data_IF_659739314894
#
_entry.id   IF_659739314894
#
_cell.length_a   1.000
_cell.length_b   1.000
_cell.length_c   1.000
_cell.angle_alpha   90.00
_cell.angle_beta   90.00
_cell.angle_gamma   90.00
#
_symmetry.space_group_name_H-M   'P 1'
#
loop_
_entity.id
_entity.type
_entity.pdbx_description
1 polymer ?
#
# COMPACT_ATOMS: atom_id res chain seq x y z
N UNK A 1 30.61 -30.56 -38.36
CA UNK A 1 31.29 -30.50 -40.23
C UNK A 1 31.55 -28.59 -40.22
N UNK A 2 32.10 -28.21 -40.93
CA UNK A 2 32.66 -26.76 -41.35
C UNK A 2 32.52 -26.51 -42.46
N UNK A 3 31.74 -25.02 -42.91
CA UNK A 3 31.77 -24.75 -44.07
C UNK A 3 31.89 -23.11 -44.12
N UNK A 4 32.54 -22.50 -44.98
CA UNK A 4 32.55 -20.79 -44.94
C UNK A 4 32.84 -20.15 -46.41
N UNK A 5 32.50 -19.00 -47.09
CA UNK A 5 32.49 -18.06 -46.26
C UNK A 5 30.64 -17.10 -46.67
N UNK A 6 30.12 -15.96 -47.38
CA UNK A 6 31.14 -14.85 -47.56
C UNK A 6 30.29 -13.66 -46.97
N UNK A 7 30.74 -12.38 -47.44
CA UNK A 7 30.14 -11.26 -46.75
C UNK A 7 29.75 -10.21 -48.26
N UNK A 8 29.08 -9.21 -48.79
CA UNK A 8 29.46 -8.07 -49.59
C UNK A 8 28.30 -7.10 -48.51
N UNK A 9 29.18 -5.72 -48.94
CA UNK A 9 28.36 -4.73 -48.74
C UNK A 9 28.57 -3.33 -49.85
N UNK A 10 27.21 -2.44 -49.71
CA UNK A 10 26.71 -1.27 -50.52
C UNK A 10 26.55 0.22 -49.60
N UNK A 11 27.40 0.99 -49.94
CA UNK A 11 26.83 2.44 -49.13
C UNK A 11 25.90 3.07 -49.93
N UNK A 12 25.22 3.96 -49.26
CA UNK A 12 24.75 4.92 -48.98
C UNK A 12 24.16 6.17 -48.12
N UNK A 13 24.58 7.55 -48.22
CA UNK A 13 24.25 8.25 -47.42
C UNK A 13 24.81 9.88 -48.04
N UNK A 14 24.51 10.98 -47.30
CA UNK A 14 23.13 11.53 -47.19
C UNK A 14 22.75 12.74 -47.81
N UNK A 15 21.04 12.97 -47.65
CA UNK A 15 20.75 14.42 -47.70
C UNK A 15 20.14 15.07 -46.59
N UNK A 16 20.36 16.14 -46.11
CA UNK A 16 19.86 17.42 -45.80
C UNK A 16 19.24 18.58 -46.94
N UNK A 17 17.73 18.58 -46.39
CA UNK A 17 16.97 19.62 -46.87
C UNK A 17 16.33 20.94 -45.51
N UNK A 18 16.93 22.01 -45.82
CA UNK A 18 16.85 23.26 -45.05
C UNK A 18 15.80 23.64 -45.29
N UNK A 19 14.32 23.84 -44.77
CA UNK A 19 13.27 24.79 -45.31
C UNK A 19 13.15 25.73 -44.41
N UNK A 20 13.24 27.07 -44.52
CA UNK A 20 12.71 27.62 -43.04
C UNK A 20 10.90 28.58 -43.17
N UNK A 21 10.30 28.10 -41.92
CA UNK A 21 9.02 29.21 -42.46
C UNK A 21 8.87 29.94 -41.43
N UNK A 22 8.30 31.73 -41.95
CA UNK A 22 8.40 32.69 -41.57
C UNK A 22 6.92 33.23 -40.55
N UNK A 23 7.01 33.52 -39.67
CA UNK A 23 6.14 34.48 -39.38
C UNK A 23 5.70 35.37 -39.68
N UNK A 24 3.89 35.71 -40.35
CA UNK A 24 3.51 37.13 -41.03
C UNK A 24 2.14 37.01 -40.09
N UNK A 25 1.37 38.24 -40.25
CA UNK A 25 0.06 38.13 -39.74
C UNK A 25 -0.84 39.22 -40.55
N UNK A 26 -1.97 38.87 -40.80
CA UNK A 26 -3.44 40.17 -41.40
C UNK A 26 -4.26 39.57 -41.38
N UNK A 27 -5.32 40.33 -40.56
CA UNK A 27 -6.87 40.90 -41.30
C UNK A 27 -7.44 39.40 -42.00
N UNK A 28 -8.76 39.05 -41.27
CA UNK A 28 -10.06 39.15 -41.56
C UNK A 28 -10.19 39.34 -43.34
N UNK A 29 -11.22 38.83 -43.79
CA UNK A 29 -12.56 39.07 -44.52
C UNK A 29 -13.63 37.97 -44.27
N UNK A 30 -15.08 38.54 -44.61
CA UNK A 30 -16.17 37.83 -43.90
C UNK A 30 -16.53 37.16 -45.54
N UNK A 31 -17.45 35.74 -45.13
CA UNK A 31 -18.64 35.50 -46.37
C UNK A 31 -19.79 35.15 -45.37
N UNK A 32 -21.02 35.55 -45.73
CA UNK A 32 -22.26 35.74 -45.57
C UNK A 32 -23.25 34.73 -46.27
N UNK A 33 -24.14 33.63 -45.69
CA UNK A 33 -25.00 33.35 -46.32
C UNK A 33 -26.11 32.85 -45.09
N UNK A 34 -27.40 32.68 -45.26
CA UNK A 34 -28.71 32.55 -44.32
C UNK A 34 -28.84 31.26 -44.53
N UNK A 35 -29.78 30.32 -42.97
CA UNK A 35 -31.24 30.08 -43.96
C UNK A 35 -31.68 29.85 -42.46
N UNK A 36 -33.03 30.48 -42.36
CA UNK A 36 -34.09 30.21 -41.53
C UNK A 36 -34.19 29.54 -39.50
N UNK A 37 -34.85 30.89 -39.19
CA UNK A 37 -35.57 30.36 -37.82
C UNK A 37 -36.61 29.49 -37.81
N UNK A 38 -36.70 28.89 -37.00
CA UNK A 38 -38.03 28.89 -36.56
C UNK A 38 -37.97 28.44 -34.98
N UNK A 39 -39.04 29.06 -33.77
CA UNK A 39 -38.74 28.87 -32.95
C UNK A 39 -40.17 28.33 -31.90
N UNK A 40 -39.44 27.84 -30.96
CA UNK A 40 -40.40 27.35 -29.62
C UNK A 40 -39.62 28.09 -28.44
N UNK A 41 -40.71 28.57 -27.87
CA UNK A 41 -40.54 29.44 -26.26
C UNK A 41 -40.17 28.48 -25.16
N UNK A 42 -38.88 28.57 -24.77
CA UNK A 42 -39.36 27.47 -23.61
C UNK A 42 -39.27 28.96 -22.45
N UNK A 43 -40.13 29.08 -21.35
CA UNK A 43 -40.17 30.18 -20.15
C UNK A 43 -38.65 29.98 -19.70
N UNK A 44 -37.51 30.81 -19.30
CA UNK A 44 -36.61 30.82 -17.80
C UNK A 44 -37.58 30.96 -16.63
N UNK A 45 -36.99 30.28 -15.56
CA UNK A 45 -37.34 29.92 -14.24
C UNK A 45 -36.01 30.31 -13.74
N UNK A 46 -36.32 31.19 -13.23
CA UNK A 46 -35.09 31.51 -12.58
C UNK A 46 -35.08 30.97 -11.13
N UNK A 47 -34.60 29.51 -10.75
CA UNK A 47 -34.49 29.42 -9.61
C UNK A 47 -32.56 29.61 -9.02
N UNK A 48 -32.71 30.48 -8.10
CA UNK A 48 -31.50 31.34 -7.65
C UNK A 48 -31.00 29.87 -6.70
N UNK A 49 -30.28 29.09 -7.12
CA UNK A 49 -29.33 27.67 -6.39
C UNK A 49 -28.24 28.92 -5.40
N UNK A 50 -28.59 29.14 -4.22
CA UNK A 50 -27.73 29.69 -3.51
C UNK A 50 -26.57 28.85 -3.01
N UNK A 51 -25.91 29.25 -3.52
CA UNK A 51 -24.31 28.25 -3.07
C UNK A 51 -24.27 28.47 -1.38
N UNK A 52 -24.47 27.58 -1.11
CA UNK A 52 -24.32 27.21 0.40
C UNK A 52 -22.81 26.77 0.07
N UNK A 53 -21.34 27.53 0.65
CA UNK A 53 -20.20 27.27 0.20
C UNK A 53 -20.49 26.13 2.34
N UNK A 54 -20.97 24.83 2.15
CA UNK A 54 -20.74 24.00 3.70
C UNK A 54 -19.06 23.53 3.05
N UNK A 55 -18.44 23.85 4.02
CA UNK A 55 -17.00 23.60 4.23
C UNK A 55 -17.69 22.39 4.91
N UNK A 56 -17.30 20.92 4.01
CA UNK A 56 -17.53 19.48 4.45
C UNK A 56 -16.17 19.95 5.41
N UNK A 57 -16.10 19.84 6.82
CA UNK A 57 -14.93 19.80 7.90
C UNK A 57 -14.88 18.46 7.65
N UNK A 58 -13.62 17.61 7.82
CA UNK A 58 -13.98 16.42 7.28
C UNK A 58 -13.64 16.13 8.94
N UNK A 59 -14.82 14.54 9.03
CA UNK A 59 -15.07 14.19 9.54
C UNK A 59 -14.26 13.66 11.04
N UNK A 60 -14.14 14.85 11.73
CA UNK A 60 -13.06 14.64 12.98
C UNK A 60 -13.76 13.11 14.10
N UNK A 61 -13.48 12.19 13.86
CA UNK A 61 -13.68 11.11 14.45
C UNK A 61 -12.92 11.13 15.73
N UNK A 62 -13.26 11.05 16.56
CA UNK A 62 -12.58 11.34 18.11
C UNK A 62 -11.59 9.75 18.65
N UNK A 63 -10.78 9.98 17.61
CA UNK A 63 -10.08 8.44 17.53
C UNK A 63 -8.89 8.60 18.53
N UNK A 64 -9.10 9.85 19.26
CA UNK A 64 -8.06 9.75 20.33
C UNK A 64 -7.87 8.06 21.44
N UNK A 65 -6.45 7.39 21.15
CA UNK A 65 -6.56 6.38 21.68
C UNK A 65 -4.57 6.34 21.65
N UNK A 66 -3.76 5.74 22.53
CA UNK A 66 -2.70 6.10 22.53
C UNK A 66 -1.81 5.51 21.80
N UNK A 67 -0.30 5.83 21.12
CA UNK A 67 0.39 4.92 19.52
C UNK A 67 1.76 5.32 20.25
N UNK A 68 2.58 4.44 20.32
CA UNK A 68 3.72 4.06 20.35
C UNK A 68 4.25 3.67 19.22
N UNK A 69 5.53 4.42 18.51
CA UNK A 69 6.37 3.88 17.51
C UNK A 69 7.48 3.51 17.34
N UNK A 70 8.27 2.03 17.27
CA UNK A 70 9.04 1.74 17.34
C UNK A 70 10.14 1.61 16.35
N UNK A 71 11.30 2.22 16.02
CA UNK A 71 11.75 2.36 14.42
C UNK A 71 11.74 4.04 14.52
N UNK A 72 11.11 4.93 15.78
CA UNK A 72 10.38 6.30 15.28
C UNK A 72 12.68 7.40 14.90
N UNK A 73 13.63 6.61 14.62
CA UNK A 73 14.69 7.77 14.77
C UNK A 73 14.60 7.17 12.49
N UNK A 74 14.36 6.14 12.01
CA UNK A 74 14.21 5.91 10.60
C UNK A 74 13.01 6.74 10.16
N UNK A 75 13.46 6.35 8.77
CA UNK A 75 12.77 7.39 7.74
C UNK A 75 11.35 6.75 7.96
N UNK A 76 10.70 5.49 8.06
CA UNK A 76 9.24 5.29 8.10
C UNK A 76 8.65 5.68 9.36
N UNK A 77 8.95 5.53 10.40
CA UNK A 77 8.70 5.79 12.08
C UNK A 77 8.56 6.96 12.07
N UNK A 78 8.91 7.83 11.55
CA UNK A 78 8.65 9.48 11.30
C UNK A 78 7.35 9.61 10.51
N UNK A 79 7.51 9.85 8.65
CA UNK A 79 6.30 9.46 8.34
C UNK A 79 4.82 9.51 9.07
N UNK A 80 5.09 7.61 9.67
CA UNK A 80 3.83 7.12 10.50
C UNK A 80 3.63 8.35 11.62
N UNK A 81 4.34 9.01 12.51
CA UNK A 81 4.58 9.76 13.28
C UNK A 81 3.90 11.10 12.87
N UNK A 82 4.34 11.97 11.63
CA UNK A 82 3.74 12.65 10.89
C UNK A 82 2.23 12.61 10.55
N UNK A 83 1.79 11.52 10.38
CA UNK A 83 0.48 11.03 10.08
C UNK A 83 -0.33 10.90 11.07
N UNK A 84 0.02 10.00 12.00
CA UNK A 84 -0.77 9.55 13.25
C UNK A 84 -0.91 11.27 14.13
N UNK A 85 -0.33 11.97 14.26
CA UNK A 85 -0.33 13.47 14.80
C UNK A 85 -1.48 14.07 13.96
N UNK A 86 -1.18 13.87 12.66
CA UNK A 86 -1.90 14.81 11.37
C UNK A 86 -4.04 13.94 11.76
N UNK A 87 -3.69 13.11 11.93
CA UNK A 87 -5.33 12.27 12.35
C UNK A 87 -5.54 12.67 13.67
N UNK A 88 -4.88 13.05 14.49
CA UNK A 88 -5.19 13.47 15.80
C UNK A 88 -4.73 11.97 17.45
N UNK A 89 -3.98 11.14 16.41
CA UNK A 89 -3.71 9.88 17.36
C UNK A 89 -2.37 10.78 18.59
N UNK A 90 -3.05 10.04 19.64
CA UNK A 90 -2.33 10.35 21.47
C UNK A 90 -0.72 10.08 21.49
N UNK A 91 0.39 10.43 20.33
CA UNK A 91 1.46 9.74 20.64
C UNK A 91 2.00 9.55 21.61
N UNK A 92 2.61 8.50 21.94
CA UNK A 92 3.24 7.99 23.50
C UNK A 92 4.76 8.49 23.63
N UNK A 93 5.45 9.43 24.78
CA UNK A 93 6.83 9.88 24.63
C UNK A 93 7.57 8.69 24.85
N UNK A 94 7.46 7.77 24.17
CA UNK A 94 8.58 6.23 24.64
C UNK A 94 8.45 5.49 22.80
N UNK A 95 9.66 5.31 22.75
CA UNK A 95 10.35 3.89 21.75
C UNK A 95 11.24 3.40 22.08
N UNK A 96 11.11 2.36 21.16
CA UNK A 96 12.46 1.24 21.29
C UNK A 96 13.22 1.31 19.90
N UNK A 97 14.25 0.77 19.89
CA UNK A 97 15.23 1.28 19.45
C UNK A 97 16.48 0.14 19.29
N UNK A 98 17.64 0.27 18.50
CA UNK A 98 18.99 -0.79 19.28
C UNK A 98 19.48 0.13 20.21
N UNK A 99 20.61 -0.14 20.46
CA UNK A 99 21.37 0.12 21.84
C UNK A 99 22.42 1.61 21.45
N UNK A 100 22.68 1.27 20.33
CA UNK A 100 23.09 2.69 19.46
C UNK A 100 22.28 3.91 19.33
N UNK A 101 20.56 3.56 19.54
CA UNK A 101 20.08 4.59 19.81
C UNK A 101 19.93 5.04 20.69
N UNK A 102 20.15 4.05 21.61
CA UNK A 102 19.73 4.38 23.22
C UNK A 102 20.17 5.43 24.14
N UNK A 103 18.74 6.15 24.96
CA UNK A 103 18.91 7.45 25.80
C UNK A 103 18.81 8.64 24.90
N UNK A 104 18.23 8.20 23.44
CA UNK A 104 18.13 9.81 22.17
C UNK A 104 17.09 10.17 23.21
N UNK A 105 16.98 11.66 22.25
CA UNK A 105 15.75 12.63 22.48
C UNK A 105 15.22 12.86 21.36
N UNK A 106 14.40 12.32 21.04
CA UNK A 106 14.01 12.85 19.55
C UNK A 106 12.57 13.54 19.46
N UNK A 107 12.42 14.99 18.69
CA UNK A 107 11.30 15.44 18.76
C UNK A 107 10.89 15.15 17.37
N UNK A 108 9.71 14.79 17.61
CA UNK A 108 8.44 14.52 16.95
C UNK A 108 7.16 14.63 16.81
N UNK A 109 6.52 14.94 15.81
CA UNK A 109 4.96 15.15 16.35
C UNK A 109 4.70 16.06 17.30
N UNK A 110 5.54 16.97 17.42
CA UNK A 110 5.56 18.48 18.53
C UNK A 110 5.93 17.61 19.70
N UNK A 111 6.31 16.48 20.32
CA UNK A 111 6.84 15.63 21.69
C UNK A 111 8.49 15.32 21.53
N UNK A 112 8.58 15.27 22.33
CA UNK A 112 9.97 14.82 22.73
C UNK A 112 9.90 13.23 23.05
N UNK A 113 10.43 12.42 22.27
CA UNK A 113 10.47 11.20 22.74
C UNK A 113 11.63 10.17 22.73
N UNK A 114 11.47 10.00 24.08
CA UNK A 114 12.46 9.28 24.77
C UNK A 114 12.80 7.65 24.09
N UNK A 115 13.78 7.25 23.40
CA UNK A 115 14.75 6.18 22.61
C UNK A 115 14.50 4.91 23.77
N UNK A 116 14.09 4.22 23.76
CA UNK A 116 15.06 3.48 24.47
C UNK A 116 16.03 1.88 24.11
N UNK A 117 16.93 1.45 24.52
CA UNK A 117 17.69 0.57 24.02
C UNK A 117 16.87 -1.15 24.20
N UNK A 118 17.50 -1.93 24.23
CA UNK A 118 17.36 -3.79 24.25
C UNK A 118 16.85 -4.01 25.59
N UNK A 119 17.59 -3.16 26.46
CA UNK A 119 17.47 -3.66 28.05
C UNK A 119 16.24 -3.29 28.73
N UNK A 120 15.80 -3.93 29.47
CA UNK A 120 14.55 -3.64 30.10
C UNK A 120 13.44 -3.30 29.73
N UNK A 121 13.32 -3.53 28.52
CA UNK A 121 12.17 -3.38 27.48
C UNK A 121 10.89 -3.43 28.02
N UNK A 122 10.30 -5.10 28.21
CA UNK A 122 9.54 -5.50 29.01
C UNK A 122 8.80 -4.89 29.88
N UNK A 123 9.41 -4.38 31.00
CA UNK A 123 9.16 -3.68 32.58
C UNK A 123 8.60 -2.01 32.42
N UNK A 124 9.38 -1.38 31.03
CA UNK A 124 8.92 -0.10 30.75
C UNK A 124 7.58 -0.49 29.94
N UNK A 125 7.81 -1.03 28.57
CA UNK A 125 6.55 -1.63 27.96
C UNK A 125 5.11 -2.02 28.66
N UNK A 126 5.47 -2.75 30.11
CA UNK A 126 4.26 -2.89 30.84
C UNK A 126 3.55 -1.63 31.38
N UNK A 127 4.56 -0.73 31.88
CA UNK A 127 4.35 0.19 32.69
C UNK A 127 3.61 1.32 31.87
N UNK A 128 4.12 1.64 30.83
CA UNK A 128 3.50 2.07 29.15
C UNK A 128 2.15 1.82 29.11
N UNK A 129 2.13 0.22 28.76
CA UNK A 129 0.75 -0.09 28.67
C UNK A 129 -0.47 0.11 29.92
N UNK A 130 0.39 0.13 30.92
CA UNK A 130 -0.55 0.02 32.16
C UNK A 130 -1.19 1.61 32.08
N UNK A 131 -0.36 2.37 32.28
CA UNK A 131 -1.11 3.85 31.97
C UNK A 131 -1.66 4.39 30.77
N UNK A 132 -1.26 3.07 29.56
CA UNK A 132 -2.23 3.49 28.54
C UNK A 132 -3.41 2.23 27.92
N UNK A 133 -4.37 1.66 28.26
CA UNK A 133 -4.69 0.79 28.19
C UNK A 133 -5.22 0.91 26.99
N UNK A 134 -5.41 1.37 26.00
CA UNK A 134 -5.58 1.28 24.67
C UNK A 134 -4.71 2.19 23.85
N UNK A 135 -3.91 1.24 24.64
CA UNK A 135 -2.22 1.78 23.41
C UNK A 135 -2.29 0.41 21.96
N UNK A 136 -2.01 1.06 21.34
CA UNK A 136 -1.29 0.31 19.92
C UNK A 136 0.28 0.59 19.73
N UNK A 137 0.46 -0.34 19.28
CA UNK A 137 2.43 -0.69 18.81
C UNK A 137 2.50 -0.38 17.52
N UNK A 138 3.16 0.69 16.66
CA UNK A 138 3.52 0.36 15.63
C UNK A 138 4.88 -0.52 15.61
N UNK A 139 5.15 -0.96 14.30
CA UNK A 139 6.76 -1.39 14.21
C UNK A 139 7.38 -1.25 12.97
N UNK A 140 7.81 -0.35 12.68
CA UNK A 140 8.68 -0.17 11.65
C UNK A 140 10.07 -0.10 11.81
N UNK A 141 10.78 -1.83 12.92
CA UNK A 141 12.08 -1.64 12.71
C UNK A 141 12.75 -2.17 11.84
N UNK A 142 14.00 -3.55 12.17
CA UNK A 142 14.54 -4.10 11.56
C UNK A 142 14.09 -5.95 11.19
N UNK A 143 14.63 -6.57 9.71
CA UNK A 143 14.03 -7.93 9.62
C UNK A 143 14.40 -8.88 10.58
N UNK A 144 15.38 -8.16 11.22
CA UNK A 144 16.15 -9.16 12.41
C UNK A 144 15.35 -8.88 14.14
N UNK A 145 14.42 -8.02 14.19
CA UNK A 145 14.24 -7.69 15.48
C UNK A 145 12.21 -8.34 15.74
N UNK A 146 12.45 -8.44 14.41
CA UNK A 146 10.46 -8.83 13.66
C UNK A 146 10.15 -9.80 14.54
N UNK A 147 10.89 -10.95 15.02
CA UNK A 147 10.32 -12.04 16.11
C UNK A 147 10.28 -11.71 17.68
N UNK A 148 11.78 -10.94 17.80
CA UNK A 148 11.58 -10.96 19.27
C UNK A 148 11.03 -9.93 19.93
N UNK A 149 10.41 -8.76 18.93
CA UNK A 149 9.74 -7.43 18.82
C UNK A 149 8.07 -7.81 19.17
N UNK A 150 7.64 -9.18 18.04
CA UNK A 150 6.44 -9.84 18.12
C UNK A 150 6.15 -10.82 19.74
N UNK A 151 7.53 -11.07 20.00
CA UNK A 151 7.40 -11.82 20.92
C UNK A 151 7.47 -11.15 22.66
N UNK A 152 7.79 -10.08 22.22
CA UNK A 152 7.56 -9.31 23.71
C UNK A 152 6.49 -8.29 23.73
N UNK A 153 5.56 -8.11 22.65
CA UNK A 153 4.47 -7.72 22.47
C UNK A 153 3.56 -8.56 23.23
N UNK A 154 3.46 -9.94 22.66
CA UNK A 154 2.76 -11.27 23.12
C UNK A 154 2.57 -11.10 24.23
N UNK A 155 4.08 -11.14 25.34
CA UNK A 155 3.93 -11.63 26.48
C UNK A 155 3.64 -10.31 27.32
N UNK A 156 3.83 -9.18 26.88
CA UNK A 156 3.16 -7.66 28.03
C UNK A 156 1.18 -7.75 27.04
N UNK A 157 1.04 -8.34 26.26
CA UNK A 157 0.03 -8.28 26.12
C UNK A 157 -1.12 -7.17 25.13
N UNK A 158 0.08 -6.41 24.61
CA UNK A 158 0.00 -5.13 23.70
C UNK A 158 -0.53 -5.69 22.41
N UNK A 159 -1.32 -4.78 22.02
CA UNK A 159 -1.85 -5.17 20.56
C UNK A 159 -0.70 -4.02 19.85
N UNK A 160 -0.72 -4.64 18.70
CA UNK A 160 0.22 -3.96 17.88
C UNK A 160 -0.01 -3.85 15.89
N UNK A 161 0.51 -3.40 15.22
CA UNK A 161 0.79 -2.73 13.90
C UNK A 161 1.75 -3.61 13.31
N UNK A 162 2.37 -4.36 12.54
CA UNK A 162 3.55 -4.30 12.11
C UNK A 162 4.09 -4.10 10.41
N UNK A 163 4.30 -3.31 10.05
CA UNK A 163 4.70 -2.98 8.56
C UNK A 163 6.30 -3.41 8.98
N UNK A 164 7.18 -4.02 9.62
CA UNK A 164 8.58 -4.31 9.53
C UNK A 164 8.05 -5.85 8.40
N UNK A 165 9.21 -5.91 7.58
CA UNK A 165 9.23 -6.82 6.50
C UNK A 165 10.23 -7.71 6.63
N UNK A 166 10.35 -8.80 6.58
CA UNK A 166 11.42 -10.08 6.66
C UNK A 166 10.87 -10.44 8.06
N UNK A 167 12.01 -10.77 8.67
CA UNK A 167 12.23 -12.49 10.08
C UNK A 167 11.63 -13.15 9.38
N UNK A 168 11.55 -14.58 10.47
CA UNK A 168 11.20 -15.53 10.11
C UNK A 168 9.28 -15.75 9.68
N UNK A 169 8.67 -15.36 9.54
CA UNK A 169 7.32 -15.26 9.20
C UNK A 169 6.55 -16.34 9.41
N UNK A 170 6.64 -17.43 9.89
CA UNK A 170 5.66 -18.40 10.35
C UNK A 170 6.50 -18.21 11.76
N UNK A 171 7.27 -18.29 12.34
CA UNK A 171 7.37 -18.17 14.20
C UNK A 171 6.68 -16.65 14.11
N UNK A 172 6.59 -15.68 13.19
CA UNK A 172 5.66 -14.31 13.74
C UNK A 172 4.54 -14.83 13.97
N UNK A 173 3.72 -15.35 12.74
CA UNK A 173 2.16 -15.42 12.96
C UNK A 173 1.96 -16.68 14.08
N UNK A 174 2.86 -17.82 13.90
CA UNK A 174 2.54 -18.63 15.18
C UNK A 174 2.46 -17.89 16.60
N UNK A 175 3.67 -17.43 16.90
CA UNK A 175 3.77 -16.41 17.95
C UNK A 175 2.70 -15.51 18.11
N UNK A 176 1.57 -15.06 17.29
CA UNK A 176 0.80 -13.92 17.63
C UNK A 176 -0.79 -15.06 17.75
N UNK A 177 -0.49 -16.33 17.17
CA UNK A 177 -1.67 -17.02 17.14
C UNK A 177 -1.94 -17.66 18.41
N UNK A 178 -0.48 -18.34 19.06
CA UNK A 178 -0.68 -18.81 20.34
C UNK A 178 -0.64 -18.14 21.54
N UNK A 179 -0.35 -16.88 21.08
CA UNK A 179 -0.75 -15.07 22.23
C UNK A 179 -2.22 -14.77 22.54
N UNK A 180 -2.87 -15.07 21.41
CA UNK A 180 -4.22 -14.73 21.31
C UNK A 180 -4.63 -13.07 21.16
N UNK A 181 -3.26 -12.48 20.94
CA UNK A 181 -3.27 -10.79 20.95
C UNK A 181 -3.60 -9.82 19.81
N UNK A 182 -4.11 -9.08 19.88
CA UNK A 182 -4.93 -8.18 18.57
C UNK A 182 -3.87 -7.63 17.54
N UNK A 183 -3.63 -8.20 16.53
CA UNK A 183 -2.24 -7.74 15.58
C UNK A 183 -3.16 -7.25 14.19
N UNK A 184 -2.56 -6.75 13.75
CA UNK A 184 -2.57 -6.36 11.58
C UNK A 184 -0.88 -6.18 11.51
N UNK A 185 -0.72 -7.63 10.79
CA UNK A 185 0.19 -7.76 10.53
C UNK A 185 0.67 -7.80 8.55
N UNK A 186 1.25 -6.81 7.91
CA UNK A 186 1.11 -6.54 6.64
C UNK A 186 2.49 -6.14 6.32
N UNK A 187 3.28 -6.66 5.07
CA UNK A 187 4.33 -6.62 4.22
C UNK A 187 4.33 -5.52 3.58
N UNK A 188 2.90 -5.02 3.76
CA UNK A 188 2.66 -3.84 2.00
C UNK A 188 1.13 -2.60 2.60
N UNK A 189 2.02 -1.82 3.61
CA UNK A 189 0.88 -1.05 4.15
C UNK A 189 -0.41 -0.14 3.31
N UNK A 190 0.91 0.02 2.00
CA UNK A 190 0.15 1.29 0.69
C UNK A 190 -1.53 0.60 0.43
N UNK A 191 -2.32 0.72 1.51
CA UNK A 191 -3.56 -0.17 1.10
C UNK A 191 -4.26 0.43 -0.61
N UNK A 192 -4.17 1.04 -0.67
CA UNK A 192 -4.64 1.54 -2.48
C UNK A 192 -3.79 0.44 -3.61
N UNK A 193 -2.43 0.01 -3.19
CA UNK A 193 -1.72 -0.95 -3.70
C UNK A 193 -2.12 -2.16 -3.25
N UNK A 194 -2.59 -2.55 -2.39
CA UNK A 194 -3.64 -3.82 -1.76
C UNK A 194 -4.32 -4.27 -2.42
N UNK A 195 -5.60 -2.74 -2.71
CA UNK A 195 -6.54 -2.81 -3.35
C UNK A 195 -6.69 -3.41 -4.64
N UNK A 196 -5.83 -2.65 -5.37
CA UNK A 196 -5.76 -2.95 -6.54
C UNK A 196 -4.71 -4.51 -7.10
N UNK A 197 -4.23 -5.07 -6.15
CA UNK A 197 -3.64 -6.64 -6.11
C UNK A 197 -4.73 -7.28 -5.93
N UNK A 198 -5.37 -7.09 -4.53
CA UNK A 198 -6.54 -8.05 -4.73
C UNK A 198 -7.71 -7.79 -6.03
N UNK A 199 -8.06 -6.45 -6.42
CA UNK A 199 -9.10 -6.95 -7.52
C UNK A 199 -8.40 -7.44 -8.81
N UNK A 200 -6.81 -7.42 -9.08
CA UNK A 200 -6.44 -8.41 -10.10
C UNK A 200 -6.63 -9.90 -9.95
N UNK A 201 -6.24 -10.23 -8.84
CA UNK A 201 -6.37 -11.98 -8.18
C UNK A 201 -8.09 -12.02 -8.23
N UNK A 202 -8.56 -11.37 -7.93
CA UNK A 202 -10.32 -11.68 -8.08
C UNK A 202 -10.32 -11.66 -9.68
N UNK A 203 -9.62 -10.92 -10.57
CA UNK A 203 -10.20 -11.15 -11.82
C UNK A 203 -9.64 -12.27 -12.37
N UNK A 204 -8.14 -12.42 -12.29
CA UNK A 204 -7.56 -13.31 -12.19
C UNK A 204 -8.24 -15.12 -12.21
N UNK A 205 -9.12 -15.20 -10.75
CA UNK A 205 -10.01 -16.19 -10.41
C UNK A 205 -11.12 -16.14 -11.22
N UNK A 206 -11.52 -15.06 -11.51
CA UNK A 206 -12.85 -15.83 -11.95
C UNK A 206 -12.89 -15.64 -13.12
N UNK A 207 -11.94 -14.76 -14.50
CA UNK A 207 -11.80 -15.05 -15.38
C UNK A 207 -10.42 -16.00 -16.19
N UNK A 208 -10.27 -16.87 -15.76
CA UNK A 208 -8.73 -17.63 -16.62
C UNK A 208 -8.96 -17.86 -18.22
N UNK A 209 -7.61 -17.64 -18.22
CA UNK A 209 -6.96 -17.42 -19.74
C UNK A 209 -7.83 -16.26 -21.06
N UNK A 210 -8.66 -15.00 -20.09
CA UNK A 210 -9.18 -13.78 -20.39
C UNK A 210 -8.91 -13.26 -21.50
N UNK A 211 -6.60 -13.18 -20.80
CA UNK A 211 -5.54 -12.48 -22.37
C UNK A 211 -5.25 -13.25 -22.65
N UNK A 212 -5.41 -14.71 -22.84
CA UNK A 212 -4.37 -15.71 -23.76
C UNK A 212 -4.51 -15.35 -25.06
N UNK A 213 -2.83 -15.14 -25.47
CA UNK A 213 -2.20 -14.91 -26.47
C UNK A 213 -1.81 -13.31 -26.36
N UNK A 214 -2.39 -12.08 -25.67
CA UNK A 214 -1.67 -11.25 -24.92
C UNK A 214 -0.59 -11.13 -24.83
N UNK A 215 0.27 -10.16 -25.08
CA UNK A 215 1.79 -10.48 -24.72
C UNK A 215 1.68 -8.66 -23.12
N UNK A 216 2.57 -9.09 -22.16
CA UNK A 216 3.07 -8.41 -21.14
C UNK A 216 4.20 -7.80 -21.17
N UNK A 217 4.35 -6.33 -20.61
CA UNK A 217 5.36 -5.73 -21.02
C UNK A 217 5.31 -5.12 -19.56
N UNK A 218 6.25 -5.09 -18.65
CA UNK A 218 6.30 -4.93 -17.36
C UNK A 218 7.01 -3.86 -17.07
N UNK A 219 7.18 -2.95 -16.04
CA UNK A 219 8.70 -1.93 -15.77
C UNK A 219 8.34 -1.42 -14.40
N UNK A 220 9.44 -1.64 -13.61
CA UNK A 220 9.34 -0.95 -12.50
C UNK A 220 10.74 -0.24 -12.17
N UNK A 221 10.07 0.59 -11.35
CA UNK A 221 11.49 1.72 -10.52
C UNK A 221 11.08 1.63 -9.35
N UNK A 222 12.30 1.57 -8.73
CA UNK A 222 12.40 1.78 -7.18
C UNK A 222 13.59 2.43 -6.84
N UNK A 223 14.39 2.64 -5.91
CA UNK A 223 15.72 3.37 -5.38
C UNK A 223 16.97 2.44 -5.86
N UNK A 224 17.89 2.64 -6.38
CA UNK A 224 19.04 1.93 -7.01
C UNK A 224 19.43 1.07 -5.94
N UNK A 225 19.38 1.04 -4.59
CA UNK A 225 19.74 -0.56 -3.98
C UNK A 225 18.91 -1.66 -3.93
N UNK A 226 17.21 -1.51 -4.49
CA UNK A 226 16.56 -2.40 -4.84
C UNK A 226 16.98 -3.57 -5.93
N UNK A 227 17.86 -4.20 -5.62
CA UNK A 227 18.27 -5.38 -6.81
C UNK A 227 17.16 -6.05 -7.26
N UNK A 228 15.96 -6.33 -6.69
CA UNK A 228 15.06 -7.62 -6.90
C UNK A 228 13.83 -6.75 -7.03
N UNK A 229 12.89 -7.79 -8.54
CA UNK A 229 11.70 -7.34 -8.57
C UNK A 229 11.10 -7.28 -7.33
N UNK A 230 10.23 -6.05 -7.21
CA UNK A 230 9.14 -6.31 -5.96
C UNK A 230 8.57 -7.13 -5.97
N UNK A 231 7.69 -7.63 -4.61
CA UNK A 231 6.76 -8.68 -4.29
C UNK A 231 5.41 -8.45 -4.61
N UNK A 232 5.13 -7.11 -4.64
CA UNK A 232 3.75 -6.74 -5.07
C UNK A 232 3.84 -6.94 -6.99
N UNK A 233 4.53 -6.48 -7.35
CA UNK A 233 5.27 -7.04 -9.17
C UNK A 233 5.15 -8.09 -9.40
N UNK A 234 5.37 -8.92 -8.48
CA UNK A 234 5.52 -10.20 -8.74
C UNK A 234 3.70 -11.38 -8.84
N UNK A 235 3.44 -10.59 -7.64
CA UNK A 235 1.74 -11.19 -7.66
C UNK A 235 0.60 -10.56 -8.68
N UNK A 236 0.91 -9.45 -9.46
CA UNK A 236 0.56 -9.05 -10.50
C UNK A 236 0.84 -9.55 -11.78
N UNK A 237 1.83 -9.94 -11.49
CA UNK A 237 2.68 -11.09 -13.03
C UNK A 237 1.74 -12.68 -12.61
N UNK A 238 1.87 -12.94 -11.38
CA UNK A 238 1.08 -14.10 -11.55
C UNK A 238 -0.29 -14.06 -11.43
N UNK A 239 -1.12 -13.29 -11.48
CA UNK A 239 -2.47 -12.90 -11.94
C UNK A 239 -2.44 -12.59 -13.59
N UNK A 240 -1.40 -11.84 -13.95
CA UNK A 240 -1.50 -12.01 -15.46
C UNK A 240 -1.53 -13.31 -15.95
N UNK A 241 -0.49 -14.25 -15.17
CA UNK A 241 -0.56 -15.74 -15.49
C UNK A 241 -1.35 -16.67 -15.85
N UNK A 242 -2.13 -16.39 -14.72
CA UNK A 242 -3.82 -16.77 -14.44
C UNK A 242 -4.50 -16.37 -15.31
N UNK A 243 -4.74 -15.50 -15.96
CA UNK A 243 -5.42 -14.53 -16.78
C UNK A 243 -4.49 -15.43 -18.18
N UNK A 244 -3.49 -16.43 -18.50
CA UNK A 244 -3.51 -17.04 -19.70
C UNK A 244 -2.33 -16.10 -20.59
N UNK A 245 -1.44 -14.98 -19.89
CA UNK A 245 -0.32 -14.61 -20.36
C UNK A 245 1.17 -15.35 -19.99
N UNK A 246 1.54 -15.35 -21.18
CA UNK A 246 3.15 -16.33 -20.94
C UNK A 246 4.48 -14.90 -20.73
N UNK A 247 4.31 -14.53 -19.33
CA UNK A 247 5.72 -13.59 -19.47
C UNK A 247 6.70 -14.29 -18.18
N UNK A 248 7.83 -14.27 -18.39
CA UNK A 248 8.83 -14.54 -17.22
C UNK A 248 9.28 -13.32 -16.48
N UNK A 249 9.01 -13.49 -15.50
CA UNK A 249 9.89 -12.31 -13.84
C UNK A 249 11.25 -11.98 -14.20
N UNK A 250 12.17 -12.79 -15.13
CA UNK A 250 13.44 -11.96 -15.23
C UNK A 250 12.97 -11.20 -16.85
N UNK A 251 11.70 -11.01 -17.16
CA UNK A 251 11.51 -9.77 -18.64
C UNK A 251 11.15 -8.55 -17.76
N UNK A 252 11.11 -8.55 -16.48
CA UNK A 252 10.60 -6.92 -15.88
C UNK A 252 11.83 -5.96 -16.07
N UNK A 253 11.58 -4.85 -16.59
CA UNK A 253 12.27 -3.75 -16.80
C UNK A 253 12.36 -3.11 -15.81
N UNK A 254 13.64 -3.55 -15.09
CA UNK A 254 14.45 -2.56 -13.46
C UNK A 254 15.04 -1.59 -13.88
N UNK A 255 14.21 -0.22 -13.98
CA UNK A 255 14.56 1.38 -14.33
C UNK A 255 15.20 1.63 -12.91
N UNK A 256 16.76 1.78 -12.76
CA UNK A 256 17.55 1.84 -11.33
C UNK A 256 17.92 3.18 -12.08
N UNK A 257 18.79 3.39 -12.91
CA UNK A 257 19.89 4.11 -13.11
C UNK A 257 18.77 5.77 -13.05
N UNK A 258 19.53 6.80 -12.12
CA UNK A 258 18.28 7.96 -11.21
C UNK A 258 17.97 8.63 -13.23
N UNK A 259 18.64 8.90 -13.73
CA UNK A 259 18.70 9.48 -15.29
C UNK A 259 17.46 9.15 -15.90
N UNK A 260 17.34 7.82 -16.14
CA UNK A 260 16.08 7.39 -16.43
C UNK A 260 14.93 6.98 -15.38
N UNK A 261 15.27 7.08 -14.67
CA UNK A 261 14.08 7.48 -13.53
C UNK A 261 13.35 9.08 -13.92
N UNK A 262 14.16 9.77 -13.74
CA UNK A 262 13.76 10.98 -14.00
C UNK A 262 13.30 11.50 -15.38
N UNK A 263 14.20 10.91 -16.25
CA UNK A 263 13.90 11.13 -18.10
C UNK A 263 12.80 10.54 -18.29
N UNK A 264 12.77 9.26 -18.44
CA UNK A 264 12.09 7.83 -18.70
C UNK A 264 10.65 7.67 -17.97
N UNK A 265 11.00 7.63 -16.67
CA UNK A 265 9.27 7.09 -15.71
C UNK A 265 8.97 8.63 -15.17
N UNK A 266 9.26 9.65 -15.06
CA UNK A 266 8.94 11.08 -14.75
C UNK A 266 8.77 10.96 -12.88
N UNK A 267 10.30 10.07 -12.10
CA UNK A 267 10.55 10.34 -10.84
C UNK A 267 10.99 11.29 -10.52
N UNK A 268 10.03 12.36 -9.34
CA UNK A 268 10.48 13.76 -8.99
C UNK A 268 11.84 13.62 -8.80
N UNK A 269 12.63 14.33 -8.03
CA UNK A 269 14.16 14.29 -8.11
C UNK A 269 14.56 14.06 -6.67
N UNK A 270 13.51 14.49 -5.67
CA UNK A 270 13.14 14.45 -4.17
C UNK A 270 12.59 13.37 -3.93
N UNK A 271 12.62 12.33 -5.06
CA UNK A 271 11.53 11.04 -4.60
C UNK A 271 13.09 9.84 -4.79
N UNK A 272 14.01 10.28 -5.94
CA UNK A 272 14.71 8.95 -6.59
C UNK A 272 15.25 7.87 -4.93
N UNK A 273 15.22 8.41 -3.89
CA UNK A 273 15.82 8.49 -2.69
C UNK A 273 14.78 7.45 -1.86
N UNK A 274 13.56 6.68 -2.64
CA UNK A 274 12.15 6.72 -2.08
C UNK A 274 11.08 7.03 -3.00
N UNK A 275 10.89 6.07 -4.37
CA UNK A 275 9.69 5.63 -5.04
C UNK A 275 9.53 4.37 -5.27
N UNK A 276 7.97 4.27 -5.47
CA UNK A 276 8.02 2.66 -6.47
C UNK A 276 6.57 3.13 -7.18
N UNK A 277 7.66 2.93 -8.67
CA UNK A 277 6.31 3.27 -9.63
C UNK A 277 6.70 2.15 -10.64
N UNK A 278 5.62 1.39 -10.83
CA UNK A 278 5.35 0.06 -11.77
C UNK A 278 3.63 0.59 -13.08
N UNK A 279 4.65 -0.38 -13.98
CA UNK A 279 3.71 -0.42 -15.39
C UNK A 279 3.57 -1.32 -15.91
N UNK A 280 2.36 -2.07 -16.34
CA UNK A 280 2.02 -3.04 -16.51
C UNK A 280 1.38 -2.81 -17.76
N UNK A 281 1.89 -3.12 -18.90
CA UNK A 281 0.97 -3.16 -20.43
C UNK A 281 1.09 -4.26 -20.89
N UNK A 282 -0.40 -4.37 -21.51
CA UNK A 282 -0.96 -5.60 -22.03
C UNK A 282 -1.13 -5.09 -23.71
N UNK A 283 -0.40 -5.95 -24.45
CA UNK A 283 -1.17 -5.79 -26.29
C UNK A 283 -1.72 -6.85 -26.67
N UNK A 284 -2.25 -6.74 -27.44
CA UNK A 284 -3.37 -8.21 -28.18
C UNK A 284 -2.24 -8.63 -29.41
N UNK A 285 -2.38 -9.76 -29.82
CA UNK A 285 -1.97 -10.31 -30.63
C UNK A 285 -1.90 -9.80 -32.21
N UNK A 286 -2.67 -9.06 -32.22
CA UNK A 286 -3.24 -8.43 -33.76
C UNK A 286 -2.96 -6.53 -33.52
N UNK A 287 -2.26 -6.55 -32.70
CA UNK A 287 -2.18 -4.71 -32.06
C UNK A 287 -2.80 -3.81 -32.03
N UNK A 288 -4.27 -4.14 -32.05
CA UNK A 288 -5.50 -3.26 -32.12
C UNK A 288 -5.87 -2.86 -30.18
N UNK A 289 -5.52 -3.40 -29.63
CA UNK A 289 -5.86 -3.77 -28.54
C UNK A 289 -4.79 -3.22 -27.40
N UNK A 290 -4.69 -2.31 -26.28
CA UNK A 290 -3.90 -1.82 -25.44
C UNK A 290 -4.69 -2.10 -24.01
N UNK A 291 -3.90 -2.53 -23.07
CA UNK A 291 -4.95 -2.20 -21.75
C UNK A 291 -3.07 -1.71 -20.73
N UNK A 292 -3.47 -0.37 -20.42
CA UNK A 292 -1.65 -0.50 -19.17
C UNK A 292 -2.76 -0.04 -17.94
N UNK A 293 -2.19 -0.82 -16.79
CA UNK A 293 -2.07 -0.53 -15.35
C UNK A 293 -0.55 -0.04 -14.81
N UNK A 294 -0.46 1.49 -14.10
CA UNK A 294 -0.03 2.17 -13.71
C UNK A 294 -0.04 3.00 -12.11
N UNK A 295 1.09 2.47 -11.24
CA UNK A 295 0.54 3.01 -9.81
C UNK A 295 2.16 3.70 -9.58
N UNK A 296 2.01 4.86 -9.03
CA UNK A 296 3.27 5.70 -8.69
C UNK A 296 3.29 6.20 -7.37
N UNK A 297 4.12 5.34 -6.53
CA UNK A 297 4.21 5.96 -5.34
C UNK A 297 5.69 7.30 -5.00
N UNK A 298 5.40 8.07 -4.92
CA UNK A 298 6.27 9.41 -4.08
C UNK A 298 6.66 9.12 -2.57
N UNK A 299 7.86 9.14 -2.42
CA UNK A 299 7.79 9.22 -0.77
C UNK A 299 7.26 7.96 -0.02
N UNK A 300 6.60 8.37 1.59
CA UNK A 300 6.14 7.33 2.31
C UNK A 300 4.77 7.54 2.73
N UNK A 301 4.31 8.58 2.40
CA UNK A 301 2.61 8.62 3.13
C UNK A 301 1.77 7.51 2.67
N UNK A 302 1.76 6.83 1.63
CA UNK A 302 0.96 5.99 1.19
C UNK A 302 1.12 4.74 2.86
N UNK A 303 1.92 4.14 2.74
CA UNK A 303 2.55 3.78 3.69
C UNK A 303 2.11 4.11 5.33
N UNK A 304 2.30 5.25 5.55
CA UNK A 304 1.95 6.25 6.78
C UNK A 304 0.52 6.39 7.19
N UNK A 305 -0.11 6.62 6.04
CA UNK A 305 -1.90 6.59 6.30
C UNK A 305 -1.89 5.11 6.34
N UNK A 306 -1.77 4.19 5.97
CA UNK A 306 -2.55 3.02 6.16
C UNK A 306 -2.29 2.34 6.78
N UNK A 307 -0.98 2.72 7.74
CA UNK A 307 -0.53 2.59 9.27
C UNK A 307 -1.39 2.91 10.19
N UNK A 308 -1.89 3.89 9.70
CA UNK A 308 -2.85 4.88 10.79
C UNK A 308 -4.15 4.52 10.97
N UNK A 309 -4.70 3.98 9.06
CA UNK A 309 -5.87 3.41 9.12
C UNK A 309 -6.00 2.15 9.89
N UNK A 310 -4.65 1.37 9.68
CA UNK A 310 -4.40 -0.30 10.50
C UNK A 310 -4.60 0.07 11.96
N UNK A 311 -4.05 1.07 12.23
CA UNK A 311 -3.74 1.15 14.12
C UNK A 311 -5.76 1.62 14.71
N UNK A 312 -6.03 2.44 13.54
CA UNK A 312 -7.81 2.92 14.19
C UNK A 312 -8.87 1.99 14.07
N UNK A 313 -8.29 0.70 12.89
CA UNK A 313 -9.23 -0.20 12.69
C UNK A 313 -8.74 -1.54 13.52
N UNK A 314 -7.37 -1.53 14.16
CA UNK A 314 -7.23 -2.10 15.31
C UNK A 314 -7.28 -1.96 16.65
N UNK A 315 -7.62 -0.62 17.39
CA UNK A 315 -8.36 -0.07 18.17
C UNK A 315 -9.74 -0.03 18.25
N UNK A 316 -10.37 -0.05 17.31
CA UNK A 316 -11.77 -0.20 17.17
C UNK A 316 -12.33 -1.69 17.13
N UNK A 317 -11.97 -2.93 16.43
CA UNK A 317 -11.76 -3.99 17.31
C UNK A 317 -11.57 -4.72 18.58
N UNK A 318 -10.91 -3.96 18.85
CA UNK A 318 -9.76 -4.06 20.98
C UNK A 318 -11.60 -3.64 21.44
N UNK A 319 -11.53 -2.38 21.28
CA UNK A 319 -12.76 -1.42 22.06
C UNK A 319 -14.08 -2.17 21.76
N UNK A 320 -14.62 -3.32 20.63
CA UNK A 320 -15.62 -3.98 20.62
C UNK A 320 -15.71 -5.67 21.26
N UNK A 321 -14.56 -5.95 20.98
CA UNK A 321 -14.68 -7.28 21.57
C UNK A 321 -14.34 -7.31 23.48
N UNK A 322 -13.76 -6.21 24.15
CA UNK A 322 -13.72 -5.49 25.22
C UNK A 322 -15.35 -5.49 25.73
N UNK A 323 -16.01 -4.72 24.88
CA UNK A 323 -17.11 -4.76 25.32
C UNK A 323 -18.23 -5.65 25.30
N UNK A 324 -18.19 -6.36 24.00
CA UNK A 324 -18.98 -7.95 24.20
C UNK A 324 -18.17 -8.87 25.45
N UNK A 325 -17.33 -8.92 25.87
CA UNK A 325 -16.59 -10.11 27.16
C UNK A 325 -17.70 -9.27 28.14
N UNK A 326 -16.92 -7.67 28.62
CA UNK A 326 -17.97 -7.20 29.51
C UNK A 326 -19.44 -7.55 29.68
N UNK A 327 -20.19 -7.82 28.46
CA UNK A 327 -21.74 -7.45 28.02
C UNK A 327 -22.24 -9.25 28.15
N UNK A 328 -20.98 -10.05 28.17
CA UNK A 328 -21.01 -11.65 28.42
C UNK A 328 -20.65 -12.10 29.67
N UNK A 329 -19.57 -11.59 30.81
CA UNK A 329 -19.70 -11.19 31.94
C UNK A 329 -20.48 -10.96 32.75
N UNK A 330 -21.15 -9.91 32.48
CA UNK A 330 -22.88 -9.84 33.04
C UNK A 330 -23.87 -10.61 33.09
N UNK A 331 -23.57 -11.21 31.52
CA UNK A 331 -24.43 -12.19 30.89
C UNK A 331 -24.03 -13.75 31.68
N UNK A 332 -23.71 -14.45 32.97
CA UNK A 332 -23.91 -15.70 32.62
C UNK A 332 -25.30 -16.70 32.68
N UNK A 333 -26.37 -16.13 31.89
CA UNK A 333 -27.37 -16.93 31.54
C UNK A 333 -27.41 -16.92 30.05
N UNK A 334 -26.49 -16.83 29.06
CA UNK A 334 -26.57 -16.53 27.47
C UNK A 334 -25.91 -17.86 27.15
N UNK A 335 -25.94 -19.29 26.83
CA UNK A 335 -25.26 -20.29 26.40
C UNK A 335 -25.73 -19.80 24.83
N UNK A 336 -24.89 -20.59 24.08
CA UNK A 336 -24.86 -21.13 22.57
C UNK A 336 -25.08 -19.98 21.66
N UNK A 337 -23.99 -19.42 21.37
CA UNK A 337 -23.31 -18.74 19.88
C UNK A 337 -21.82 -18.96 19.48
N UNK A 338 -21.14 -19.40 20.28
CA UNK A 338 -19.84 -18.82 20.46
C UNK A 338 -18.78 -19.19 19.83
N UNK A 339 -18.55 -19.98 18.33
CA UNK A 339 -18.20 -21.03 17.87
C UNK A 339 -17.42 -20.59 15.97
N UNK A 340 -17.74 -19.21 16.10
CA UNK A 340 -17.71 -18.63 14.85
C UNK A 340 -16.67 -17.40 14.50
N UNK A 341 -16.44 -16.38 15.41
CA UNK A 341 -15.61 -15.14 15.41
C UNK A 341 -14.15 -15.31 16.18
N UNK A 342 -13.24 -16.38 16.51
CA UNK A 342 -12.41 -16.50 17.00
C UNK A 342 -10.86 -16.32 16.16
N UNK A 343 -10.60 -15.64 15.07
CA UNK A 343 -9.33 -15.29 14.53
C UNK A 343 -9.10 -13.93 14.69
N UNK A 344 -8.40 -14.06 15.85
CA UNK A 344 -7.97 -12.78 16.50
C UNK A 344 -6.77 -11.71 15.86
N UNK A 345 -6.17 -12.73 14.19
CA UNK A 345 -5.34 -11.80 13.84
C UNK A 345 -6.46 -11.71 12.40
N UNK A 346 -6.03 -10.22 11.54
CA UNK A 346 -6.51 -9.44 10.40
C UNK A 346 -5.22 -9.96 9.51
N UNK A 347 -5.04 -10.93 8.64
CA UNK A 347 -3.50 -11.32 8.11
C UNK A 347 -3.57 -10.96 6.59
N UNK A 348 -3.57 -10.25 6.35
CA UNK A 348 -3.24 -9.70 4.83
C UNK A 348 -1.97 -10.87 4.12
N UNK A 349 -2.85 -11.54 3.65
CA UNK A 349 -1.63 -12.97 3.13
C UNK A 349 -1.16 -12.14 1.96
N UNK A 350 0.28 -13.21 1.53
CA UNK A 350 1.05 -12.20 0.54
C UNK A 350 1.72 -13.97 -0.23
N UNK A 351 1.27 -14.52 -0.90
CA UNK A 351 2.31 -15.81 -1.49
C UNK A 351 3.23 -16.83 -1.07
N UNK A 352 2.54 -17.81 -0.90
CA UNK A 352 3.15 -19.34 -0.50
C UNK A 352 2.97 -19.66 -1.59
N UNK A 353 3.64 -21.19 -1.75
CA UNK A 353 4.60 -21.75 -2.65
C UNK A 353 3.50 -23.22 -2.55
N UNK A 354 2.56 -23.61 -3.90
CA UNK A 354 1.63 -24.44 -4.37
C UNK A 354 1.84 -25.62 -4.11
N UNK A 355 2.81 -26.37 -3.48
CA UNK A 355 3.02 -28.38 -3.22
C UNK A 355 2.69 -28.62 -2.35
N UNK A 356 2.70 -27.80 -0.86
CA UNK A 356 2.20 -28.65 0.57
C UNK A 356 0.97 -27.34 1.17
N UNK A 357 -0.04 -27.76 0.99
CA UNK A 357 -0.90 -27.40 2.20
C UNK A 357 -2.25 -28.33 1.71
N UNK A 358 -2.54 -29.30 1.87
CA UNK A 358 -3.72 -29.98 2.23
C UNK A 358 -4.72 -29.61 3.24
N UNK A 359 -6.13 -29.22 3.53
CA UNK A 359 -6.69 -29.43 4.13
C UNK A 359 -6.48 -28.14 5.26
N UNK A 360 -6.60 -26.90 4.49
CA UNK A 360 -6.97 -25.72 5.25
C UNK A 360 -8.40 -24.74 4.56
N UNK A 361 -9.31 -24.58 5.02
CA UNK A 361 -10.62 -24.05 4.10
C UNK A 361 -10.36 -22.88 3.93
N UNK A 362 -10.30 -22.56 2.70
CA UNK A 362 -9.96 -20.90 1.95
C UNK A 362 -11.63 -20.11 1.92
N UNK A 363 -12.68 -20.01 3.05
CA UNK A 363 -14.29 -20.28 2.59
C UNK A 363 -14.24 -19.37 3.97
N UNK A 364 -13.11 -19.08 4.83
CA UNK A 364 -13.09 -18.14 6.51
C UNK A 364 -12.02 -16.93 5.93
N UNK A 365 -11.87 -16.53 4.77
CA UNK A 365 -10.81 -15.26 4.11
C UNK A 365 -11.18 -14.64 3.36
N UNK A 366 -12.34 -14.94 2.60
CA UNK A 366 -13.55 -14.06 1.89
C UNK A 366 -14.32 -12.82 2.58
N UNK A 367 -14.88 -13.20 3.45
CA UNK A 367 -16.02 -12.39 4.53
C UNK A 367 -14.97 -11.61 5.04
N UNK A 368 -13.81 -11.64 5.50
CA UNK A 368 -12.56 -10.70 6.08
C UNK A 368 -11.76 -9.79 5.33
N UNK A 369 -11.71 -9.98 3.86
CA UNK A 369 -11.81 -9.13 2.49
C UNK A 369 -12.85 -8.38 2.38
N UNK A 370 -13.81 -8.82 1.98
CA UNK A 370 -15.20 -8.35 1.78
C UNK A 370 -15.63 -7.12 2.74
N UNK A 371 -15.49 -7.79 4.32
CA UNK A 371 -15.81 -6.71 5.27
C UNK A 371 -15.06 -5.62 4.98
N UNK A 372 -13.22 -6.06 5.00
CA UNK A 372 -12.13 -4.74 4.80
C UNK A 372 -12.66 -3.53 4.25
N UNK A 373 -13.04 -4.26 2.96
CA UNK A 373 -13.47 -3.36 1.57
C UNK A 373 -14.84 -2.50 2.27
N UNK A 374 -15.64 -3.28 3.05
CA UNK A 374 -17.15 -2.44 3.04
C UNK A 374 -17.04 -1.58 4.79
N UNK A 375 -15.71 -1.96 5.43
CA UNK A 375 -15.99 -1.24 6.51
C UNK A 375 -15.06 0.40 5.95
N UNK A 376 -14.57 0.26 4.92
CA UNK A 376 -13.10 1.46 4.39
C UNK A 376 -13.46 2.30 3.01
N UNK A 377 -14.33 1.96 2.47
CA UNK A 377 -15.29 2.60 1.42
C UNK A 377 -16.42 3.22 1.65
#
# INVERSE_FOLDING_TARGET
MATVFRATASLFSPQQQNLKLIHSSSSRRSVCCRRRRFGIRLRAMAAQSAIVEEEEKPLVRNLAFPIMVNGCTGKMGKAVIEAATSAGLQLVPVSFSSEEDAGQVVQLGGKDIHVHGPSGREDILASVFHENPDLIVVDYTVPSAVNDNAELYSKVGVPFVMGTTGGDRERLYKTVEDSKIYAVISPQMGKQVVAFLAAMEIMAEQFPGAFSGYSLEVMESHQASKLDTSGTAKAVISCFQKLGVSFDIDQVQLIRDPKLQLEMVGVPEEHLAGHAFHMYHLTSPDKTVSFEFQHNVCGRSIYAEGTVDAAIFLASKVRFEGRQENLQHDRRLARRQHAMMRSSIVLVPHGVNPEELECLNWSHCKSNIEALVDEIL
#
